data_IF_343997197898
#
_entry.id   IF_343997197898
#
_cell.length_a   1.000
_cell.length_b   1.000
_cell.length_c   1.000
_cell.angle_alpha   90.00
_cell.angle_beta   90.00
_cell.angle_gamma   90.00
#
_symmetry.space_group_name_H-M   'P 1'
#
loop_
_entity.id
_entity.type
_entity.pdbx_description
1 polymer ?
#
# COMPACT_ATOMS: atom_id res chain seq x y z
N UNK A 1 -21.56 9.53 -8.47
CA UNK A 1 -20.32 10.04 -8.64
C UNK A 1 -19.15 8.77 -8.15
N UNK A 2 -18.99 8.96 -9.39
CA UNK A 2 -17.15 8.22 -9.22
C UNK A 2 -16.96 8.96 -8.01
N UNK A 3 -16.81 8.06 -6.86
CA UNK A 3 -15.78 8.71 -5.81
C UNK A 3 -14.06 8.97 -6.26
N UNK A 4 -13.49 9.98 -6.34
CA UNK A 4 -12.05 10.57 -6.92
C UNK A 4 -11.03 9.05 -6.03
N UNK A 5 -11.01 8.47 -6.80
CA UNK A 5 -9.89 7.09 -6.42
C UNK A 5 -8.77 8.04 -6.00
N UNK A 6 -8.55 7.82 -4.48
CA UNK A 6 -7.18 8.56 -4.07
C UNK A 6 -5.84 8.15 -4.60
N UNK A 7 -5.28 9.11 -5.43
CA UNK A 7 -3.87 8.97 -5.97
C UNK A 7 -3.28 8.25 -4.39
N UNK A 8 -2.68 6.90 -4.47
CA UNK A 8 -1.99 6.35 -3.37
C UNK A 8 -0.88 6.39 -3.25
N UNK A 9 -0.14 7.47 -4.68
CA UNK A 9 1.45 7.31 -4.35
C UNK A 9 1.37 9.55 -4.31
N UNK A 10 0.12 9.53 -3.49
CA UNK A 10 0.39 11.22 -3.42
C UNK A 10 1.04 12.33 -2.53
N UNK A 11 2.41 11.34 -2.19
CA UNK A 11 3.52 11.55 -0.97
C UNK A 11 4.58 11.61 -2.51
N UNK A 12 4.46 11.22 -2.94
CA UNK A 12 5.65 10.76 -4.51
C UNK A 12 5.38 11.55 -5.72
N UNK A 13 4.22 11.93 -6.12
CA UNK A 13 3.38 12.43 -7.27
C UNK A 13 2.13 13.18 -7.16
N UNK A 14 1.93 14.08 -8.14
CA UNK A 14 0.63 14.83 -8.07
C UNK A 14 -0.23 13.83 -8.81
N UNK A 15 -1.93 14.19 -8.53
CA UNK A 15 -2.66 13.27 -9.03
C UNK A 15 -2.80 13.36 -10.80
N UNK A 16 -2.51 14.72 -11.65
CA UNK A 16 -2.13 14.67 -12.83
C UNK A 16 -1.24 13.33 -13.37
N UNK A 17 0.43 13.34 -12.45
CA UNK A 17 1.16 12.75 -13.25
C UNK A 17 0.64 10.98 -12.95
N UNK A 18 -0.01 10.86 -11.61
CA UNK A 18 -0.52 9.82 -11.77
C UNK A 18 -1.27 9.18 -12.47
N UNK A 19 -2.29 10.10 -12.74
CA UNK A 19 -3.43 9.87 -13.84
C UNK A 19 -2.69 9.69 -15.47
N UNK A 20 -1.74 10.46 -15.69
CA UNK A 20 -1.42 10.72 -16.72
C UNK A 20 -0.32 9.15 -17.03
N UNK A 21 0.44 8.45 -15.96
CA UNK A 21 1.04 7.67 -15.79
C UNK A 21 0.75 6.38 -15.98
N UNK A 22 -1.07 5.98 -14.93
CA UNK A 22 -1.90 4.92 -15.31
C UNK A 22 -2.28 4.50 -16.64
N UNK A 23 -2.64 5.71 -17.37
CA UNK A 23 -3.56 5.79 -18.50
C UNK A 23 -2.49 4.96 -19.89
N UNK A 24 -1.40 5.34 -19.32
CA UNK A 24 -0.50 4.63 -20.33
C UNK A 24 0.30 3.66 -19.73
N UNK A 25 -0.41 2.67 -18.58
CA UNK A 25 0.07 1.33 -18.24
C UNK A 25 1.24 1.57 -17.76
N UNK A 26 2.26 2.61 -17.27
CA UNK A 26 3.18 2.90 -16.81
C UNK A 26 2.87 2.01 -15.21
N UNK A 27 1.88 2.17 -14.45
CA UNK A 27 1.55 1.74 -12.95
C UNK A 27 1.95 0.82 -13.14
N UNK A 28 2.63 -0.01 -11.67
CA UNK A 28 2.11 -1.44 -11.75
C UNK A 28 1.85 -1.55 -10.18
N UNK A 29 0.31 -1.78 -10.26
CA UNK A 29 -0.78 -2.43 -9.43
C UNK A 29 0.03 -2.90 -8.12
N UNK A 30 0.66 -3.95 -8.25
CA UNK A 30 1.49 -4.76 -7.32
C UNK A 30 2.26 -3.64 -6.21
N UNK A 31 3.01 -2.80 -7.30
CA UNK A 31 4.23 -2.27 -6.66
C UNK A 31 3.25 -1.41 -5.74
N UNK A 32 2.40 -0.52 -6.23
CA UNK A 32 1.85 0.41 -5.55
C UNK A 32 1.02 -0.06 -4.49
N UNK A 33 0.18 -1.14 -4.37
CA UNK A 33 -0.39 -2.04 -2.84
C UNK A 33 0.60 -2.32 -2.19
N UNK A 34 1.55 -2.94 -2.63
CA UNK A 34 3.06 -2.76 -1.85
C UNK A 34 3.76 -1.91 -0.92
N UNK A 35 3.73 -0.76 -2.16
CA UNK A 35 3.97 0.70 -1.08
C UNK A 35 2.84 0.96 0.02
N UNK A 36 1.42 1.11 -0.52
CA UNK A 36 0.19 1.20 0.10
C UNK A 36 0.61 0.75 1.69
N UNK A 37 0.77 -0.58 1.33
CA UNK A 37 0.92 -1.97 2.47
C UNK A 37 1.81 -1.39 3.44
N UNK A 38 2.82 -1.16 2.84
CA UNK A 38 3.97 -0.39 3.89
C UNK A 38 3.86 0.50 4.49
N UNK A 39 3.51 1.81 3.92
CA UNK A 39 3.00 2.86 4.42
C UNK A 39 2.05 3.13 5.65
N UNK A 40 0.67 2.22 5.39
CA UNK A 40 0.15 1.93 7.04
C UNK A 40 0.78 1.08 7.49
N UNK A 41 1.23 0.33 7.58
CA UNK A 41 2.48 -0.65 8.41
C UNK A 41 2.90 0.49 9.06
N UNK A 42 3.61 1.65 8.57
CA UNK A 42 4.37 1.98 9.55
C UNK A 42 3.91 2.74 10.29
N UNK A 43 2.30 3.88 9.85
CA UNK A 43 2.01 4.71 10.39
C UNK A 43 1.27 3.39 12.02
N UNK A 44 0.45 2.49 11.72
CA UNK A 44 0.10 1.53 12.96
C UNK A 44 1.97 1.31 13.90
N UNK A 45 2.94 0.97 13.42
CA UNK A 45 3.54 1.20 14.05
C UNK A 45 4.16 2.14 14.69
N UNK A 46 3.92 3.41 14.51
CA UNK A 46 4.14 4.38 14.85
C UNK A 46 2.86 4.92 16.46
N UNK A 47 2.23 4.36 15.96
CA UNK A 47 0.48 4.24 16.84
C UNK A 47 0.99 3.02 17.73
N UNK A 48 2.20 2.50 18.00
CA UNK A 48 2.64 1.61 19.38
C UNK A 48 1.28 0.38 18.75
N UNK A 49 0.82 0.09 17.88
CA UNK A 49 0.55 -1.24 17.21
C UNK A 49 1.34 -2.26 16.94
N UNK A 50 0.85 -3.20 18.19
CA UNK A 50 2.27 -4.57 17.92
C UNK A 50 2.29 -4.54 16.70
N UNK A 51 3.46 -5.44 16.06
CA UNK A 51 3.79 -6.07 14.39
C UNK A 51 3.09 -7.18 14.16
N UNK A 52 2.17 -7.84 15.21
CA UNK A 52 1.47 -8.91 14.31
C UNK A 52 0.10 -8.02 14.61
N UNK A 53 -0.36 -7.53 15.38
CA UNK A 53 -1.92 -6.50 15.31
C UNK A 53 -1.93 -5.94 13.94
N UNK A 54 -0.59 -4.73 13.77
CA UNK A 54 -0.70 -4.22 12.30
C UNK A 54 -0.80 -5.21 11.10
N UNK A 55 0.27 -6.12 11.60
CA UNK A 55 -0.42 -7.31 9.68
C UNK A 55 -1.59 -7.76 9.81
N UNK A 56 -2.07 -8.30 11.21
CA UNK A 56 -3.62 -8.89 11.11
C UNK A 56 -4.82 -7.32 10.31
N UNK A 57 -4.53 -6.53 11.11
CA UNK A 57 -5.40 -5.01 10.24
C UNK A 57 -4.88 -4.75 9.07
N UNK A 58 -3.76 -5.22 8.66
CA UNK A 58 -3.63 -4.98 7.08
C UNK A 58 -4.20 -6.23 6.15
N UNK A 59 -4.42 -7.28 6.96
CA UNK A 59 -4.78 -8.80 6.72
C UNK A 59 -6.72 -8.51 6.16
N UNK A 60 -7.49 -7.83 7.00
CA UNK A 60 -8.36 -7.04 6.83
C UNK A 60 -8.73 -7.00 5.99
N UNK A 61 -8.08 -5.41 5.70
CA UNK A 61 -8.23 -4.59 4.84
C UNK A 61 -7.32 -5.26 2.58
N UNK A 62 -6.76 -6.27 3.19
CA UNK A 62 -6.18 -7.06 2.29
C UNK A 62 -6.38 -8.95 2.17
N UNK A 63 -7.79 -9.13 2.50
CA UNK A 63 -8.41 -10.42 2.92
C UNK A 63 -7.64 -11.62 1.75
N UNK A 64 -7.19 -10.87 0.51
CA UNK A 64 -6.68 -12.12 -0.75
C UNK A 64 -5.03 -12.45 0.02
N UNK A 65 -4.14 -11.45 0.49
CA UNK A 65 -2.99 -12.13 0.56
C UNK A 65 -3.27 -12.40 2.44
N UNK A 66 -2.33 -13.65 2.31
CA UNK A 66 -2.08 -14.21 3.38
C UNK A 66 -1.15 -13.61 4.20
N UNK A 67 -1.18 -14.57 5.71
CA UNK A 67 0.02 -13.23 6.37
C UNK A 67 1.13 -13.42 6.28
N UNK A 68 1.44 -14.03 6.04
CA UNK A 68 3.49 -14.16 5.78
C UNK A 68 3.47 -13.91 4.34
N UNK A 69 2.77 -13.54 3.89
CA UNK A 69 2.69 -12.40 2.16
C UNK A 69 2.45 -10.86 2.61
N UNK A 70 1.95 -10.58 3.38
CA UNK A 70 1.79 -9.26 4.03
C UNK A 70 3.13 -8.89 4.89
N UNK A 71 3.43 -9.42 5.43
CA UNK A 71 4.97 -9.91 6.72
C UNK A 71 5.69 -9.51 5.49
N UNK A 72 6.02 -10.61 4.69
CA UNK A 72 7.09 -10.41 3.53
C UNK A 72 6.97 -8.46 2.58
N UNK A 73 6.14 -8.45 2.71
CA UNK A 73 5.87 -6.91 1.97
C UNK A 73 6.39 -5.85 2.73
N UNK A 74 5.85 -5.80 4.17
CA UNK A 74 6.35 -4.85 5.55
C UNK A 74 7.73 -5.06 5.26
N UNK A 75 8.70 -6.26 5.44
CA UNK A 75 9.77 -6.52 5.83
C UNK A 75 11.27 -6.63 5.14
N UNK A 76 10.72 -7.29 3.95
CA UNK A 76 11.36 -7.25 2.21
C UNK A 76 11.30 -6.29 1.70
N UNK A 77 11.83 -5.34 1.65
CA UNK A 77 12.21 -4.52 0.73
C UNK A 77 12.99 -5.01 -0.47
N UNK A 78 13.28 -5.10 -1.51
CA UNK A 78 13.59 -5.95 -2.80
C UNK A 78 14.36 -4.28 -3.37
N UNK A 79 15.55 -5.59 -2.65
CA UNK A 79 16.82 -4.63 -3.42
C UNK A 79 17.28 -4.31 -4.35
#
# INVERSE_FOLDING_TARGET
MKDKEMNPLNDLISDEIFELLDSKGLINEKSVRDYTIRRKFKELRANEVSASDAIDTLRDEYPYLQFDTIRKIVYQINK
#
